data_IF_852618336252
#
_entry.id   IF_852618336252
#
_cell.length_a   1.000
_cell.length_b   1.000
_cell.length_c   1.000
_cell.angle_alpha   90.00
_cell.angle_beta   90.00
_cell.angle_gamma   90.00
#
_symmetry.space_group_name_H-M   'P 1'
#
loop_
_entity.id
_entity.type
_entity.pdbx_description
1 polymer ?
#
# COMPACT_ATOMS: atom_id res chain seq x y z
N UNK A 1 3.97 8.25 -26.57
CA UNK A 1 4.72 7.23 -25.50
C UNK A 1 5.41 7.74 -24.31
N UNK A 2 5.49 7.86 -23.02
CA UNK A 2 5.95 8.89 -22.26
C UNK A 2 7.35 8.05 -21.44
N UNK A 3 8.25 8.46 -21.81
CA UNK A 3 9.97 7.72 -21.29
C UNK A 3 9.74 8.33 -19.80
N UNK A 4 10.13 7.08 -19.33
CA UNK A 4 10.33 7.17 -17.53
C UNK A 4 11.86 7.29 -17.56
N UNK A 5 12.13 8.08 -16.79
CA UNK A 5 14.24 7.87 -16.02
C UNK A 5 13.98 7.37 -15.12
N UNK A 6 15.16 6.45 -14.78
CA UNK A 6 15.17 6.22 -13.36
C UNK A 6 16.43 7.14 -12.87
N UNK A 7 16.84 7.40 -11.63
CA UNK A 7 17.45 7.62 -10.54
C UNK A 7 18.56 6.79 -10.09
N UNK A 8 19.33 7.38 -9.73
CA UNK A 8 20.33 6.59 -9.02
C UNK A 8 20.46 7.23 -7.16
N UNK A 9 19.87 6.10 -6.69
CA UNK A 9 19.86 6.81 -5.34
C UNK A 9 21.56 7.11 -4.47
N UNK A 10 21.70 8.01 -3.56
CA UNK A 10 22.58 8.11 -3.06
C UNK A 10 23.39 7.07 -2.37
N UNK A 11 24.65 7.55 -2.74
CA UNK A 11 25.83 6.22 -2.00
C UNK A 11 25.37 6.20 -0.76
N UNK A 12 25.15 4.94 -0.25
CA UNK A 12 25.64 4.77 1.42
C UNK A 12 26.92 3.24 1.61
N UNK A 13 27.94 3.16 2.28
CA UNK A 13 28.05 2.49 2.93
C UNK A 13 27.80 1.14 2.91
N UNK A 14 27.17 0.26 2.36
CA UNK A 14 26.72 -1.36 2.65
C UNK A 14 27.57 -2.08 4.05
N UNK A 15 28.86 -1.75 4.37
CA UNK A 15 29.20 -2.49 5.72
C UNK A 15 28.67 -1.71 6.70
N UNK A 16 27.90 -0.70 7.15
CA UNK A 16 27.05 -0.24 7.83
C UNK A 16 25.90 -0.40 7.77
N UNK A 17 25.29 -1.30 6.90
CA UNK A 17 23.87 -1.43 7.35
C UNK A 17 23.29 -2.44 8.30
N UNK A 18 23.19 -2.62 9.10
CA UNK A 18 22.56 -3.81 9.86
C UNK A 18 22.27 -4.44 9.02
N UNK A 19 23.07 -5.74 9.29
CA UNK A 19 22.25 -7.14 8.84
C UNK A 19 22.73 -8.58 9.49
N UNK A 20 21.76 -9.28 9.57
CA UNK A 20 22.36 -10.24 10.06
C UNK A 20 22.56 -11.37 9.37
N UNK A 21 23.33 -12.67 9.80
CA UNK A 21 24.35 -13.67 8.96
C UNK A 21 24.21 -14.74 9.38
N UNK A 22 23.59 -15.79 8.33
CA UNK A 22 23.17 -17.07 8.74
C UNK A 22 21.75 -17.63 9.39
N UNK A 23 21.30 -18.69 9.06
CA UNK A 23 19.76 -19.23 9.64
C UNK A 23 20.02 -20.02 11.00
N UNK A 24 20.77 -20.24 11.11
CA UNK A 24 20.91 -20.22 12.67
C UNK A 24 20.55 -19.29 13.30
N UNK A 25 21.58 -17.97 13.10
CA UNK A 25 21.15 -16.96 14.27
C UNK A 25 19.75 -16.31 13.54
N UNK A 26 19.71 -16.14 12.69
CA UNK A 26 18.11 -15.64 12.30
C UNK A 26 17.24 -16.46 12.99
N UNK A 27 17.07 -17.72 12.87
CA UNK A 27 16.37 -18.85 13.61
C UNK A 27 16.23 -18.62 15.18
N UNK A 28 17.33 -18.64 15.69
CA UNK A 28 17.03 -18.13 17.32
C UNK A 28 16.70 -17.18 18.12
N UNK A 29 17.05 -15.63 16.96
CA UNK A 29 16.66 -14.44 17.76
C UNK A 29 15.89 -13.67 17.07
N UNK A 30 15.57 -14.05 15.70
CA UNK A 30 14.09 -13.16 14.60
C UNK A 30 13.68 -13.97 14.20
N UNK A 31 13.17 -14.99 14.30
CA UNK A 31 11.99 -16.22 14.85
C UNK A 31 10.67 -15.24 13.76
N UNK A 32 10.40 -14.34 14.24
CA UNK A 32 9.08 -13.67 13.66
C UNK A 32 9.21 -13.11 12.18
N UNK A 33 10.33 -12.94 12.09
CA UNK A 33 10.72 -13.03 10.40
C UNK A 33 10.86 -14.05 9.20
N UNK A 34 10.31 -15.25 9.93
CA UNK A 34 10.35 -16.75 9.56
C UNK A 34 8.71 -17.12 8.50
N UNK A 35 7.84 -16.16 9.38
CA UNK A 35 6.75 -16.32 8.10
C UNK A 35 6.20 -15.22 8.52
N UNK A 36 4.69 -15.44 7.75
CA UNK A 36 3.72 -14.18 7.94
C UNK A 36 2.24 -14.81 8.29
N UNK A 37 1.60 -14.01 7.86
CA UNK A 37 -0.31 -14.78 8.27
C UNK A 37 -0.10 -15.77 7.59
N UNK A 38 0.15 -15.85 6.08
CA UNK A 38 -0.17 -17.41 5.47
C UNK A 38 -0.10 -18.42 6.47
N UNK A 39 0.67 -18.40 7.38
CA UNK A 39 1.65 -19.47 8.21
C UNK A 39 2.62 -20.58 7.33
N UNK A 40 2.94 -19.89 6.60
CA UNK A 40 4.40 -20.47 5.65
C UNK A 40 4.86 -20.30 6.33
N UNK A 41 5.99 -21.03 6.38
CA UNK A 41 7.54 -20.92 7.09
C UNK A 41 8.37 -20.87 5.68
N UNK A 42 9.76 -19.84 6.12
CA UNK A 42 10.52 -19.66 5.81
C UNK A 42 11.46 -21.02 5.50
N UNK A 43 12.47 -21.50 4.00
CA UNK A 43 13.33 -22.11 4.04
C UNK A 43 14.35 -21.45 4.50
N UNK A 44 15.82 -22.48 4.75
CA UNK A 44 16.83 -21.62 5.47
C UNK A 44 17.21 -20.39 4.69
N UNK A 45 17.79 -19.31 4.74
CA UNK A 45 18.53 -18.41 4.10
C UNK A 45 19.46 -17.62 4.77
N UNK A 46 20.17 -17.04 4.32
CA UNK A 46 21.35 -16.15 4.33
C UNK A 46 21.56 -15.22 4.80
N UNK A 47 20.95 -14.23 4.91
CA UNK A 47 20.98 -12.99 5.46
C UNK A 47 19.58 -12.29 5.45
N UNK A 48 19.19 -11.46 6.45
CA UNK A 48 18.49 -10.57 6.93
C UNK A 48 18.73 -8.91 7.28
N UNK A 49 18.37 -8.24 6.17
CA UNK A 49 18.70 -7.01 6.25
C UNK A 49 17.74 -6.10 6.45
N UNK A 50 18.25 -4.83 7.27
CA UNK A 50 17.37 -3.43 7.96
C UNK A 50 18.03 -2.53 7.55
N UNK A 51 18.06 -1.88 6.12
CA UNK A 51 18.21 -0.28 5.82
C UNK A 51 16.89 0.45 6.32
N UNK A 52 17.49 1.61 7.18
CA UNK A 52 16.89 2.63 7.92
C UNK A 52 16.95 3.60 6.92
N UNK A 53 16.97 3.88 5.52
CA UNK A 53 17.90 4.72 4.53
C UNK A 53 17.47 4.48 3.15
N UNK A 54 16.43 4.98 2.49
CA UNK A 54 16.84 4.97 0.57
C UNK A 54 18.21 3.95 0.14
N UNK A 55 19.51 5.05 0.46
CA UNK A 55 20.42 4.65 0.33
C UNK A 55 20.62 3.52 0.69
N UNK A 56 20.61 3.29 2.17
CA UNK A 56 21.00 1.96 2.59
C UNK A 56 20.40 0.56 1.78
N UNK A 57 18.88 0.76 1.32
CA UNK A 57 18.73 -0.11 0.58
C UNK A 57 18.84 -0.11 -0.56
N UNK A 58 19.12 0.89 -1.22
CA UNK A 58 20.06 1.08 -2.78
C UNK A 58 21.53 0.14 -2.70
N UNK A 59 21.65 0.52 -1.48
CA UNK A 59 23.52 -0.31 -1.37
C UNK A 59 22.89 -1.80 -1.06
N UNK A 60 22.54 -2.78 -0.39
CA UNK A 60 21.76 -3.73 -0.38
C UNK A 60 21.04 -4.07 -1.67
N UNK A 61 20.45 -3.91 -2.29
CA UNK A 61 20.13 -4.16 -3.12
C UNK A 61 20.95 -4.15 -4.54
N UNK A 62 21.87 -3.64 -4.68
CA UNK A 62 23.00 -3.33 -5.71
C UNK A 62 23.68 -4.54 -5.42
N UNK A 63 24.24 -4.85 -4.30
CA UNK A 63 25.03 -5.60 -3.96
C UNK A 63 24.59 -6.98 -4.01
N UNK A 64 23.73 -7.35 -3.73
CA UNK A 64 22.64 -8.36 -3.53
C UNK A 64 22.43 -8.87 -5.30
N UNK A 65 22.41 -7.93 -6.26
CA UNK A 65 22.15 -8.44 -7.45
C UNK A 65 23.26 -8.33 -7.85
N UNK A 66 24.45 -7.78 -7.83
CA UNK A 66 25.73 -8.08 -7.86
C UNK A 66 26.50 -9.47 -8.25
N UNK A 67 26.09 -9.55 -6.84
CA UNK A 67 26.12 -11.15 -6.69
C UNK A 67 25.41 -12.65 -6.61
N UNK A 68 23.97 -12.33 -7.34
CA UNK A 68 22.96 -12.63 -8.06
C UNK A 68 22.45 -13.66 -6.67
N UNK A 69 22.14 -12.67 -5.33
CA UNK A 69 21.81 -13.41 -4.08
C UNK A 69 20.12 -12.95 -4.30
N UNK A 70 19.19 -13.61 -4.77
CA UNK A 70 17.38 -13.71 -4.38
C UNK A 70 17.70 -13.01 -3.54
N UNK A 71 16.28 -12.22 -3.13
CA UNK A 71 15.51 -11.91 -2.29
C UNK A 71 14.33 -11.13 -1.92
N UNK A 72 14.05 -11.96 -1.14
CA UNK A 72 12.27 -10.90 -0.46
C UNK A 72 12.34 -10.22 0.23
N UNK A 73 11.33 -9.00 0.26
CA UNK A 73 10.48 -7.97 0.62
C UNK A 73 9.87 -8.25 1.33
N UNK A 74 9.33 -7.33 3.09
CA UNK A 74 9.23 -7.92 3.92
C UNK A 74 8.36 -6.27 4.28
N UNK A 75 7.40 -6.21 4.47
CA UNK A 75 6.87 -4.91 5.05
C UNK A 75 6.28 -5.32 6.18
N UNK A 76 5.13 -5.22 6.79
CA UNK A 76 4.56 -5.15 7.74
C UNK A 76 4.36 -7.35 8.70
N UNK A 77 4.35 -8.17 7.09
CA UNK A 77 4.24 -9.09 7.42
C UNK A 77 2.58 -10.10 8.07
N UNK A 78 1.46 -9.27 7.73
CA UNK A 78 0.11 -9.40 7.54
C UNK A 78 -0.25 -10.13 6.61
N UNK A 79 0.74 -10.42 5.35
CA UNK A 79 -0.14 -11.24 3.91
C UNK A 79 -0.80 -12.42 3.67
N UNK A 80 -1.44 -13.10 3.56
CA UNK A 80 -2.41 -13.93 3.68
C UNK A 80 -1.44 -15.04 2.67
N UNK A 81 -0.70 -14.71 1.94
CA UNK A 81 -0.06 -15.49 0.71
C UNK A 81 1.25 -15.94 0.71
N UNK A 82 2.38 -15.61 1.91
CA UNK A 82 3.54 -15.52 1.60
C UNK A 82 4.33 -14.92 1.13
N UNK A 83 3.73 -13.75 0.48
CA UNK A 83 4.72 -12.93 -0.38
C UNK A 83 5.97 -12.08 0.44
N UNK A 84 5.81 -12.52 2.13
CA UNK A 84 6.97 -11.66 3.18
C UNK A 84 7.88 -13.10 3.14
N UNK A 85 7.29 -14.27 2.91
CA UNK A 85 8.10 -15.47 3.41
C UNK A 85 9.65 -15.98 2.57
N UNK A 86 10.92 -16.12 2.95
CA UNK A 86 11.81 -16.27 1.90
C UNK A 86 12.06 -17.65 1.80
N UNK A 87 11.84 -18.19 0.41
CA UNK A 87 12.50 -19.39 0.13
C UNK A 87 14.04 -19.68 0.75
N UNK A 88 14.58 -18.42 -0.12
CA UNK A 88 16.28 -18.70 -0.38
C UNK A 88 16.78 -17.14 -0.25
N UNK A 89 18.08 -17.27 -0.01
CA UNK A 89 18.79 -15.92 -0.54
C UNK A 89 19.14 -15.33 0.60
N UNK A 90 17.91 -13.85 0.77
CA UNK A 90 18.31 -12.84 1.26
C UNK A 90 16.57 -12.27 1.86
N UNK A 91 16.15 -11.55 3.01
CA UNK A 91 15.36 -11.41 3.44
C UNK A 91 15.78 -9.67 3.78
N UNK A 92 14.98 -8.64 2.78
CA UNK A 92 15.19 -7.18 3.62
C UNK A 92 13.82 -6.38 4.00
N UNK A 93 14.09 -5.96 5.16
CA UNK A 93 12.80 -5.68 6.29
C UNK A 93 12.96 -3.94 6.13
N UNK A 94 12.10 -3.85 5.67
CA UNK A 94 11.82 -2.21 5.41
C UNK A 94 11.25 -1.59 6.62
N UNK A 95 10.86 -2.03 7.59
CA UNK A 95 10.37 -1.59 9.00
C UNK A 95 10.81 -0.34 9.65
N UNK A 96 11.96 0.21 9.16
CA UNK A 96 12.45 1.41 9.28
C UNK A 96 12.24 1.98 8.45
N UNK A 97 11.86 1.86 7.31
CA UNK A 97 11.39 2.90 6.38
C UNK A 97 10.03 3.45 6.59
N UNK A 98 9.59 4.87 7.99
CA UNK A 98 7.88 4.45 8.79
C UNK A 98 8.05 5.59 8.71
N UNK A 99 8.47 6.94 7.80
CA UNK A 99 8.66 8.07 8.44
C UNK A 99 7.22 8.63 7.50
N UNK A 100 6.45 9.81 8.06
CA UNK A 100 5.38 10.67 7.24
C UNK A 100 6.49 11.60 6.60
N UNK A 101 7.12 11.98 5.31
CA UNK A 101 7.82 12.95 4.39
C UNK A 101 6.95 14.23 4.17
N UNK A 102 5.75 14.36 4.16
CA UNK A 102 4.92 15.46 3.57
C UNK A 102 3.57 15.41 3.89
N UNK A 103 2.71 16.33 3.61
CA UNK A 103 1.52 16.75 3.51
C UNK A 103 0.96 18.07 3.05
N UNK A 104 0.24 17.80 2.03
CA UNK A 104 -0.23 19.01 1.16
C UNK A 104 -1.57 18.38 0.34
N UNK A 105 -1.83 20.21 0.13
CA UNK A 105 -2.94 20.02 -1.01
C UNK A 105 -2.68 20.33 -2.32
N UNK A 106 -3.02 19.11 -2.78
CA UNK A 106 -3.28 19.53 -4.52
C UNK A 106 -3.85 20.44 -4.92
N UNK A 107 -2.94 21.46 -5.07
CA UNK A 107 -4.08 22.57 -5.95
C UNK A 107 -5.01 22.53 -7.72
N UNK A 108 -4.64 21.57 -8.34
CA UNK A 108 -5.35 21.31 -9.17
C UNK A 108 -7.21 20.56 -8.46
N UNK A 109 -6.58 19.62 -7.56
CA UNK A 109 -7.94 18.91 -7.53
C UNK A 109 -8.56 19.46 -6.24
N UNK A 110 -7.82 20.17 -5.03
CA UNK A 110 -8.15 20.73 -3.95
C UNK A 110 -8.10 19.59 -3.12
N UNK A 111 -7.95 18.58 -3.20
CA UNK A 111 -7.42 17.26 -2.60
C UNK A 111 -6.28 17.23 -1.48
N UNK A 112 -6.15 17.12 -0.23
CA UNK A 112 -5.41 16.95 0.72
C UNK A 112 -4.59 15.32 0.46
N UNK A 113 -3.38 15.39 0.87
CA UNK A 113 -1.86 14.31 0.04
C UNK A 113 -1.41 13.90 1.49
N UNK A 114 -1.40 13.31 1.74
CA UNK A 114 -0.07 12.75 2.28
C UNK A 114 1.54 11.35 2.19
N UNK A 115 2.16 12.43 1.89
CA UNK A 115 3.16 11.58 1.46
C UNK A 115 4.00 10.90 2.23
N UNK A 116 4.08 9.30 3.02
CA UNK A 116 4.62 8.41 3.52
C UNK A 116 5.62 7.44 3.09
N UNK A 117 6.47 6.89 4.23
CA UNK A 117 7.18 5.61 3.82
C UNK A 117 6.70 4.13 3.83
N UNK A 118 7.15 3.33 3.14
CA UNK A 118 5.95 2.45 3.09
C UNK A 118 5.71 1.32 4.60
N UNK A 119 6.38 1.87 5.36
CA UNK A 119 6.39 1.03 6.77
C UNK A 119 5.49 1.43 7.55
N UNK A 120 4.71 3.06 7.16
CA UNK A 120 4.23 3.68 7.90
C UNK A 120 2.88 2.60 8.14
N UNK A 121 2.27 2.29 9.39
CA UNK A 121 1.43 1.58 9.50
C UNK A 121 0.01 2.36 9.31
N UNK A 122 -1.10 1.33 8.92
CA UNK A 122 -2.42 2.31 8.81
C UNK A 122 -2.78 2.77 10.13
N UNK A 123 -2.30 1.98 11.36
CA UNK A 123 -3.07 2.41 12.85
C UNK A 123 -2.09 3.81 12.75
N UNK A 124 -0.68 3.62 12.50
CA UNK A 124 -0.48 4.50 12.85
C UNK A 124 -0.77 6.21 11.89
N UNK A 125 -1.18 6.08 10.69
CA UNK A 125 -1.94 7.60 9.49
C UNK A 125 -2.88 7.41 10.05
N UNK A 126 -3.69 6.21 10.54
CA UNK A 126 -5.11 6.74 11.13
C UNK A 126 -4.95 8.10 12.32
N UNK A 127 -4.20 7.27 13.39
CA UNK A 127 -3.97 8.42 14.58
C UNK A 127 -3.10 9.64 14.05
N UNK A 128 -2.21 9.85 13.38
CA UNK A 128 -1.55 10.68 12.81
C UNK A 128 -2.71 11.96 12.30
N UNK A 129 -3.88 11.40 11.49
CA UNK A 129 -4.78 12.60 10.93
C UNK A 129 -5.65 12.66 11.95
N UNK A 130 -5.82 12.34 12.53
CA UNK A 130 -6.90 12.73 13.65
C UNK A 130 -6.13 13.17 14.79
N UNK A 131 -5.04 13.20 15.29
CA UNK A 131 -4.28 14.49 16.07
C UNK A 131 -4.05 15.38 15.11
N UNK A 132 -3.41 15.39 13.91
CA UNK A 132 -2.71 15.97 12.92
C UNK A 132 -1.26 16.61 13.66
N UNK A 133 -0.77 15.67 14.32
CA UNK A 133 0.40 16.08 15.39
C UNK A 133 2.00 14.94 14.11
N UNK A 134 2.44 15.62 13.51
CA UNK A 134 3.53 15.21 12.86
C UNK A 134 4.88 16.05 12.86
N UNK A 135 5.45 16.01 13.93
CA UNK A 135 6.78 16.45 14.48
C UNK A 135 8.08 16.73 13.70
N UNK A 136 7.88 15.57 12.66
CA UNK A 136 8.86 15.46 11.51
C UNK A 136 8.68 16.67 10.60
N UNK A 137 7.56 17.04 10.67
CA UNK A 137 7.21 17.99 9.63
C UNK A 137 7.09 19.48 10.08
N UNK A 138 6.69 19.58 10.96
CA UNK A 138 6.86 21.28 11.68
C UNK A 138 8.60 21.23 11.82
N UNK A 139 9.67 20.82 12.37
CA UNK A 139 10.74 20.98 12.36
C UNK A 139 11.49 20.35 11.07
N UNK A 140 11.05 20.37 9.94
CA UNK A 140 11.25 20.45 8.24
C UNK A 140 12.76 21.32 7.70
N UNK A 141 13.46 21.07 7.41
CA UNK A 141 14.48 21.94 6.64
C UNK A 141 13.40 22.94 5.32
N UNK A 142 12.66 21.91 5.22
CA UNK A 142 11.88 22.75 3.24
C UNK A 142 10.84 23.42 4.06
N UNK A 143 10.94 24.61 4.13
CA UNK A 143 9.90 25.63 4.31
C UNK A 143 8.74 25.00 3.56
N UNK A 144 8.18 24.84 2.12
CA UNK A 144 7.43 24.61 1.48
C UNK A 144 6.30 23.88 2.62
N UNK A 145 7.28 22.34 2.93
CA UNK A 145 6.60 21.75 3.39
C UNK A 145 6.31 21.83 4.94
N UNK A 146 6.66 22.35 5.83
CA UNK A 146 6.45 23.18 7.76
C UNK A 146 5.46 24.00 6.90
N UNK A 147 5.43 25.22 5.54
CA UNK A 147 3.91 26.03 5.11
C UNK A 147 3.08 25.02 5.20
N UNK A 148 2.95 23.91 4.23
CA UNK A 148 1.60 22.77 3.61
C UNK A 148 0.98 21.91 5.51
N UNK A 149 2.13 21.89 6.19
CA UNK A 149 1.99 21.23 7.24
C UNK A 149 1.16 22.21 7.97
N UNK A 150 1.33 23.56 8.20
CA UNK A 150 0.98 24.61 9.31
C UNK A 150 -0.74 24.96 8.69
N UNK A 151 -0.79 24.58 7.28
CA UNK A 151 -2.14 25.12 6.47
C UNK A 151 -2.78 23.24 6.72
N UNK A 152 -2.45 22.35 6.67
CA UNK A 152 -3.45 20.78 6.98
C UNK A 152 -3.62 20.65 8.73
N UNK A 153 -2.52 21.54 9.54
CA UNK A 153 -3.09 21.38 11.08
C UNK A 153 -4.22 22.38 11.42
N UNK A 154 -4.14 23.85 10.53
CA UNK A 154 -5.21 24.85 10.35
C UNK A 154 -6.64 24.35 10.28
N UNK A 155 -6.41 23.71 8.90
CA UNK A 155 -7.71 22.96 8.24
C UNK A 155 -8.94 22.40 9.65
N UNK A 156 -9.96 23.39 9.59
CA UNK A 156 -11.30 22.90 10.62
C UNK A 156 -11.30 21.13 10.61
N UNK A 157 -11.44 20.83 8.93
CA UNK A 157 -11.75 19.25 9.10
C UNK A 157 -11.13 18.38 9.16
N UNK A 158 -11.48 17.11 9.50
CA UNK A 158 -10.85 16.29 9.89
C UNK A 158 -10.81 14.96 8.27
N UNK A 159 -9.77 14.48 8.44
CA UNK A 159 -9.55 13.27 7.35
C UNK A 159 -8.89 12.22 7.42
N UNK A 160 -9.47 11.15 6.49
CA UNK A 160 -8.88 9.72 6.86
C UNK A 160 -8.98 9.23 5.63
N UNK A 161 -8.24 8.19 5.58
CA UNK A 161 -7.55 7.39 4.60
C UNK A 161 -8.67 6.28 4.02
N UNK A 162 -9.12 6.08 2.63
CA UNK A 162 -10.30 5.41 3.02
C UNK A 162 -10.12 4.20 2.69
N UNK A 163 -9.22 3.32 2.05
CA UNK A 163 -9.09 2.30 2.13
C UNK A 163 -9.04 1.70 3.29
N UNK A 164 -9.89 0.43 3.60
CA UNK A 164 -9.70 -0.06 4.91
C UNK A 164 -9.64 -1.67 4.26
N UNK A 165 -7.93 -2.20 4.84
CA UNK A 165 -7.23 -3.56 4.60
C UNK A 165 -8.00 -4.67 5.42
N UNK A 166 -9.08 -3.79 6.67
CA UNK A 166 -9.58 -4.96 8.32
C UNK A 166 -8.67 -4.90 9.24
N UNK A 167 -7.11 -5.17 8.78
CA UNK A 167 -6.23 -5.12 9.61
C UNK A 167 -4.89 -3.93 9.63
N UNK A 168 -5.33 -3.45 10.49
CA UNK A 168 -4.70 -1.92 10.84
C UNK A 168 -3.18 -2.28 11.36
N UNK A 169 -2.48 -3.09 11.62
CA UNK A 169 -1.35 -3.32 11.31
C UNK A 169 -0.02 -3.86 10.23
N UNK A 170 -1.28 -3.45 8.98
CA UNK A 170 -0.49 -3.85 7.81
C UNK A 170 0.06 -2.14 7.67
N UNK A 171 1.28 -2.81 6.74
CA UNK A 171 2.05 -1.48 6.49
C UNK A 171 1.16 -0.62 4.58
N UNK A 172 1.49 0.51 4.59
CA UNK A 172 0.69 1.22 3.56
C UNK A 172 1.44 0.73 2.43
N UNK A 173 2.78 0.43 2.27
CA UNK A 173 3.50 0.14 1.26
C UNK A 173 2.80 -1.51 0.83
N UNK A 174 2.62 -2.15 2.00
CA UNK A 174 2.28 -3.61 1.87
C UNK A 174 1.18 -3.38 1.38
N UNK A 175 0.01 -2.70 1.90
CA UNK A 175 -1.49 -2.49 1.11
C UNK A 175 -1.24 -2.22 -0.34
N UNK A 176 -0.20 -1.48 -0.85
CA UNK A 176 -0.08 -0.83 -2.13
C UNK A 176 -0.03 -1.98 -2.84
N UNK A 177 1.05 -2.35 -2.70
CA UNK A 177 1.86 -3.97 -3.64
C UNK A 177 1.36 -4.93 -3.29
N UNK A 178 0.01 -5.27 -2.31
CA UNK A 178 -1.45 -6.25 -2.58
C UNK A 178 -2.28 -5.12 -2.91
N UNK A 179 -2.97 -4.27 -3.41
CA UNK A 179 -3.52 -3.60 -4.16
C UNK A 179 -4.53 -3.93 -2.68
N UNK A 180 -4.51 -3.97 -1.64
CA UNK A 180 -5.74 -4.35 -0.17
C UNK A 180 -6.53 -3.77 -0.27
N UNK A 181 -7.94 -4.37 0.24
CA UNK A 181 -9.09 -4.06 -0.13
C UNK A 181 -10.08 -4.78 1.76
N UNK A 182 -10.75 -4.08 2.00
CA UNK A 182 -11.16 -4.45 3.22
C UNK A 182 -13.03 -4.52 3.30
N UNK A 183 -13.41 -3.77 4.23
CA UNK A 183 -14.61 -3.87 4.49
C UNK A 183 -15.12 -2.07 3.88
N UNK A 184 -14.84 -1.68 3.70
CA UNK A 184 -14.62 -0.02 2.87
C UNK A 184 -14.92 -0.32 1.44
N UNK A 185 -13.89 -1.15 0.97
CA UNK A 185 -13.57 -1.42 -0.68
C UNK A 185 -14.72 -0.84 -1.81
N UNK A 186 -16.48 -1.51 -1.20
CA UNK A 186 -17.47 -1.29 -1.42
C UNK A 186 -17.83 0.47 -2.09
N UNK A 187 -17.45 1.16 -0.88
CA UNK A 187 -17.78 2.28 -1.31
C UNK A 187 -16.48 3.06 -2.11
N UNK A 188 -15.86 2.96 -1.44
CA UNK A 188 -14.45 3.69 -1.75
C UNK A 188 -13.54 3.23 -2.87
N UNK A 189 -13.47 1.73 -3.30
CA UNK A 189 -12.88 0.86 -4.07
C UNK A 189 -11.38 0.60 -2.69
N UNK A 190 -10.86 0.05 -3.95
CA UNK A 190 -9.47 -0.66 -3.55
C UNK A 190 -8.35 0.12 -3.01
N UNK A 191 -7.24 0.00 -2.53
CA UNK A 191 -6.47 0.89 -2.46
C UNK A 191 -5.70 1.28 -3.63
N UNK A 192 -5.67 0.79 -4.77
CA UNK A 192 -5.56 1.59 -5.86
C UNK A 192 -6.05 2.86 -6.46
N UNK A 193 -7.17 3.28 -5.84
CA UNK A 193 -8.40 4.08 -6.25
C UNK A 193 -7.88 5.35 -5.68
N UNK A 194 -6.83 5.63 -4.61
CA UNK A 194 -6.41 6.57 -3.66
C UNK A 194 -4.88 6.57 -3.70
N UNK A 195 -4.02 6.12 -4.45
CA UNK A 195 -2.88 6.36 -4.54
C UNK A 195 -2.42 7.68 -5.92
N UNK A 196 -1.67 8.39 -5.61
CA UNK A 196 -0.99 9.85 -6.25
C UNK A 196 0.19 9.07 -6.65
N UNK A 197 0.95 8.96 -6.08
CA UNK A 197 1.98 8.89 -6.57
C UNK A 197 2.99 7.71 -5.84
N UNK A 198 4.19 7.35 -5.99
CA UNK A 198 5.16 6.30 -5.44
C UNK A 198 6.46 6.74 -6.02
N UNK A 199 7.43 6.07 -4.69
CA UNK A 199 8.93 6.06 -5.50
C UNK A 199 9.13 4.22 -5.21
N UNK A 200 9.56 3.56 -6.27
CA UNK A 200 9.78 2.45 -6.56
C UNK A 200 11.04 2.20 -6.41
N UNK A 201 12.11 1.05 -6.08
CA UNK A 201 13.59 0.94 -6.34
C UNK A 201 13.62 -0.36 -7.35
N UNK A 202 14.46 -0.42 -8.51
CA UNK A 202 14.51 -1.00 -9.11
C UNK A 202 15.60 -2.15 -9.04
N UNK A 203 16.09 -3.82 -9.33
CA UNK A 203 16.56 -4.41 -8.86
C UNK A 203 18.28 -4.03 -8.98
N UNK A 204 18.66 -3.00 -9.62
CA UNK A 204 20.04 -2.36 -10.11
C UNK A 204 20.29 -1.15 -9.11
N UNK A 205 18.88 -0.59 -8.14
CA UNK A 205 19.23 0.15 -7.07
C UNK A 205 19.32 1.34 -7.39
N UNK A 206 18.54 1.89 -8.88
CA UNK A 206 18.18 3.22 -8.94
C UNK A 206 16.57 2.83 -8.80
N UNK A 207 15.76 4.33 -8.37
CA UNK A 207 14.50 4.65 -8.42
C UNK A 207 13.66 4.97 -9.67
N UNK A 208 12.62 4.81 -9.58
CA UNK A 208 11.58 5.85 -10.08
C UNK A 208 10.13 6.17 -9.62
N UNK A 209 10.34 7.42 -9.72
CA UNK A 209 9.60 8.55 -8.78
C UNK A 209 8.27 8.72 -10.36
N UNK A 210 7.15 7.85 -9.79
CA UNK A 210 6.12 7.68 -10.42
C UNK A 210 4.71 8.38 -10.16
N UNK A 211 4.44 9.84 -10.01
CA UNK A 211 3.42 10.13 -10.01
C UNK A 211 2.36 9.82 -10.75
N UNK A 212 0.46 9.96 -10.82
CA UNK A 212 -0.56 9.05 -11.25
C UNK A 212 -0.69 10.26 -12.24
N UNK A 213 -0.60 9.77 -13.39
CA UNK A 213 -1.74 10.33 -14.36
C UNK A 213 -0.58 11.27 -15.61
N UNK A 214 0.67 10.88 -15.17
CA UNK A 214 2.17 10.88 -16.13
C UNK A 214 2.62 10.15 -16.84
N UNK A 215 2.51 8.76 -16.83
CA UNK A 215 3.29 8.19 -17.70
C UNK A 215 2.22 6.70 -18.14
N UNK A 216 1.75 7.13 -19.00
CA UNK A 216 0.65 6.08 -20.17
C UNK A 216 1.63 5.15 -21.00
N UNK A 217 0.82 3.85 -20.85
CA UNK A 217 1.12 2.97 -22.04
C UNK A 217 0.70 2.91 -23.22
N UNK A 218 1.80 2.46 -24.47
CA UNK A 218 1.26 2.96 -25.73
C UNK A 218 -0.19 1.98 -26.22
N UNK A 219 -0.57 2.25 -26.95
CA UNK A 219 -1.65 1.35 -27.46
C UNK A 219 -1.73 0.18 -27.62
N UNK A 220 -0.35 -0.02 -28.10
CA UNK A 220 0.19 -1.74 -27.99
C UNK A 220 0.53 -2.68 -26.70
N UNK A 221 0.49 -1.49 -25.35
CA UNK A 221 0.76 -1.74 -23.99
C UNK A 221 1.99 -1.67 -23.71
N UNK A 222 2.90 -1.03 -24.22
CA UNK A 222 4.05 -0.34 -23.76
C UNK A 222 4.82 0.47 -23.52
N UNK A 223 5.71 0.73 -22.82
CA UNK A 223 6.45 1.88 -21.70
C UNK A 223 7.56 1.12 -21.93
N UNK A 224 8.23 3.13 -21.84
CA UNK A 224 9.71 2.32 -21.80
C UNK A 224 10.22 3.11 -20.73
N UNK A 225 10.83 2.74 -20.07
CA UNK A 225 11.83 2.99 -19.34
C UNK A 225 13.20 3.06 -19.07
N UNK A 226 13.96 4.15 -19.24
CA UNK A 226 15.06 4.63 -19.14
C UNK A 226 15.96 4.46 -18.30
N UNK A 227 16.93 3.68 -17.93
CA UNK A 227 18.25 3.65 -16.73
C UNK A 227 18.86 4.75 -16.62
N UNK A 228 19.43 5.63 -15.80
CA UNK A 228 20.42 6.22 -15.17
C UNK A 228 21.06 6.91 -16.38
N UNK A 229 21.76 5.37 -17.29
CA UNK A 229 22.97 5.57 -17.89
C UNK A 229 22.67 6.25 -19.58
N UNK A 230 21.32 6.18 -19.64
CA UNK A 230 20.74 5.65 -20.85
C UNK A 230 19.81 4.89 -21.47
N UNK A 231 20.21 3.62 -21.10
CA UNK A 231 19.69 2.63 -21.83
C UNK A 231 17.88 2.32 -21.55
N UNK A 232 17.44 1.97 -22.70
CA UNK A 232 16.06 1.91 -22.82
C UNK A 232 15.59 0.83 -22.59
N UNK A 233 14.77 0.01 -21.67
CA UNK A 233 14.39 -1.10 -21.48
C UNK A 233 12.78 -0.84 -22.57
N UNK A 234 12.27 -1.50 -23.00
CA UNK A 234 11.07 -1.55 -23.37
C UNK A 234 9.86 -2.44 -22.33
N UNK A 235 8.84 -2.14 -21.69
CA UNK A 235 8.19 -3.13 -21.01
C UNK A 235 6.65 -3.05 -21.73
N UNK A 236 6.56 -4.28 -21.86
CA UNK A 236 4.64 -4.74 -22.58
C UNK A 236 4.32 -5.27 -21.59
N UNK A 237 2.84 -4.92 -21.21
CA UNK A 237 2.28 -5.16 -20.49
C UNK A 237 1.45 -6.80 -20.58
N UNK A 238 0.81 -7.76 -19.76
CA UNK A 238 0.14 -8.83 -20.21
C UNK A 238 -0.57 -8.07 -21.30
N UNK A 239 -1.49 -9.35 -21.93
CA UNK A 239 -2.68 -8.74 -22.58
C UNK A 239 -3.44 -10.18 -22.02
N UNK A 240 -4.20 -10.07 -21.15
CA UNK A 240 -5.42 -10.63 -20.65
C UNK A 240 -6.81 -9.89 -20.51
N UNK A 241 -7.87 -10.29 -20.66
CA UNK A 241 -9.13 -9.76 -20.11
C UNK A 241 -8.63 -9.28 -18.87
N UNK A 242 -8.87 -8.24 -17.90
CA UNK A 242 -9.25 -8.02 -16.91
C UNK A 242 -10.52 -8.56 -16.21
N UNK A 243 -11.41 -9.21 -14.88
CA UNK A 243 -12.81 -9.33 -14.87
C UNK A 243 -13.41 -7.78 -14.49
N UNK A 244 -14.73 -7.57 -14.68
CA UNK A 244 -15.64 -6.48 -14.29
C UNK A 244 -15.91 -6.44 -12.77
N UNK A 245 -15.72 -7.38 -12.12
CA UNK A 245 -15.55 -7.71 -10.75
C UNK A 245 -14.14 -7.42 -9.85
N UNK A 246 -13.93 -6.82 -8.78
CA UNK A 246 -12.90 -6.75 -8.19
C UNK A 246 -12.02 -7.94 -8.33
N UNK A 247 -10.89 -7.96 -9.16
CA UNK A 247 -9.82 -8.62 -8.87
C UNK A 247 -8.39 -8.56 -8.73
N UNK A 248 -7.93 -9.28 -7.81
CA UNK A 248 -6.37 -9.30 -7.13
C UNK A 248 -5.10 -9.78 -8.25
N UNK A 249 -5.94 -11.06 -9.06
CA UNK A 249 -5.34 -12.19 -9.66
C UNK A 249 -4.64 -11.71 -10.83
N UNK A 250 -3.28 -11.77 -11.06
CA UNK A 250 -1.90 -11.17 -12.08
C UNK A 250 -1.62 -9.60 -11.85
N UNK A 251 -1.02 -9.40 -12.50
CA UNK A 251 -0.49 -7.51 -12.87
C UNK A 251 -1.64 -7.19 -13.27
N UNK A 252 -2.18 -6.00 -12.99
CA UNK A 252 -2.82 -5.17 -13.66
C UNK A 252 -2.31 -4.97 -15.09
N UNK A 253 -3.27 -4.86 -16.12
CA UNK A 253 -3.33 -4.66 -17.62
C UNK A 253 -4.24 -4.46 -18.15
N UNK A 254 -4.09 -2.55 -18.61
CA UNK A 254 -5.07 -2.37 -19.36
C UNK A 254 -4.84 -1.59 -20.26
N UNK A 255 -5.70 -1.64 -21.29
CA UNK A 255 -5.21 -0.12 -22.69
C UNK A 255 -4.91 0.72 -21.83
N UNK A 256 -3.68 1.60 -22.49
CA UNK A 256 -3.24 2.60 -21.90
C UNK A 256 -3.08 2.92 -20.74
N UNK A 257 -2.98 2.38 -19.88
CA UNK A 257 -2.93 2.17 -18.42
C UNK A 257 -2.55 2.79 -17.84
N UNK A 258 -2.12 3.72 -16.53
CA UNK A 258 -0.92 4.37 -16.16
C UNK A 258 -0.03 3.57 -15.32
N UNK A 259 1.31 4.16 -15.51
CA UNK A 259 2.01 3.07 -14.90
C UNK A 259 2.58 2.69 -13.42
N UNK A 260 1.72 3.66 -13.05
CA UNK A 260 2.00 3.68 -11.33
C UNK A 260 0.43 2.30 -11.34
N UNK A 261 -0.05 2.07 -12.23
CA UNK A 261 -1.03 0.58 -11.88
C UNK A 261 -0.38 -0.58 -12.33
N UNK A 262 0.69 -0.67 -12.62
CA UNK A 262 1.31 -2.02 -12.75
C UNK A 262 1.87 -2.08 -11.77
N UNK A 263 2.80 -1.54 -10.95
CA UNK A 263 3.14 -1.63 -9.09
C UNK A 263 2.29 -1.90 -8.33
N UNK A 264 0.80 -1.34 -8.51
CA UNK A 264 -0.21 -1.97 -7.41
C UNK A 264 -0.93 -3.09 -7.69
N UNK A 265 -0.82 -3.97 -6.98
CA UNK A 265 -0.92 -5.33 -6.98
C UNK A 265 -0.03 -5.96 -7.33
N UNK A 266 1.43 -5.87 -7.49
CA UNK A 266 2.54 -6.71 -7.51
C UNK A 266 3.12 -8.05 -7.27
N UNK A 267 2.63 -7.15 -5.60
CA UNK A 267 3.43 -8.06 -4.48
C UNK A 267 4.71 -8.34 -4.41
N UNK A 268 5.32 -6.72 -5.05
CA UNK A 268 6.59 -6.47 -4.73
C UNK A 268 7.60 -6.88 -5.88
N UNK A 269 7.35 -7.47 -6.71
CA UNK A 269 8.04 -8.36 -7.11
C UNK A 269 8.60 -8.07 -9.03
N UNK A 270 8.08 -6.50 -8.99
CA UNK A 270 8.69 -5.69 -10.13
C UNK A 270 9.54 -4.60 -9.39
N UNK A 271 9.49 -4.40 -8.22
CA UNK A 271 10.24 -3.62 -7.53
C UNK A 271 10.03 -3.04 -6.00
N UNK A 272 10.93 -2.37 -5.15
CA UNK A 272 10.33 -2.00 -3.87
C UNK A 272 10.02 -0.80 -3.68
N UNK A 273 8.66 -0.72 -3.44
CA UNK A 273 8.22 0.75 -3.31
C UNK A 273 8.66 0.84 -1.69
N UNK A 274 8.86 2.25 -1.74
CA UNK A 274 9.79 2.78 -0.41
C UNK A 274 9.12 3.99 0.09
N UNK A 275 8.25 4.53 -0.65
CA UNK A 275 7.16 5.97 -0.26
C UNK A 275 6.18 6.00 -1.12
N UNK A 276 4.65 6.21 -0.21
CA UNK A 276 3.50 6.33 -1.16
C UNK A 276 2.66 7.73 -1.27
N UNK A 277 2.03 8.51 -2.46
CA UNK A 277 1.77 9.51 -1.68
C UNK A 277 0.21 9.18 -2.11
N UNK A 278 -0.54 9.42 -1.14
CA UNK A 278 -2.18 9.03 -0.97
C UNK A 278 -3.01 9.87 -0.56
N UNK A 279 -3.99 10.06 -1.21
CA UNK A 279 -5.22 10.86 -1.17
C UNK A 279 -6.49 10.49 0.31
N UNK A 280 -6.78 11.88 0.72
CA UNK A 280 -7.26 11.71 1.91
C UNK A 280 -8.45 11.80 1.46
N UNK A 281 -9.86 12.03 2.59
CA UNK A 281 -11.21 12.11 2.14
C UNK A 281 -11.58 12.80 3.35
N UNK A 282 -12.31 13.75 3.46
CA UNK A 282 -12.95 14.69 4.30
C UNK A 282 -13.74 13.43 5.16
N UNK A 283 -13.87 13.61 6.75
CA UNK A 283 -14.35 12.44 7.25
C UNK A 283 -15.98 13.56 7.72
N UNK A 284 -16.73 12.60 6.85
CA UNK A 284 -18.08 13.04 6.66
C UNK A 284 -18.81 12.37 8.70
N UNK A 285 -19.83 12.95 9.22
CA UNK A 285 -20.71 11.97 10.27
C UNK A 285 -21.10 10.72 9.24
N UNK A 286 -20.77 9.48 10.00
CA UNK A 286 -21.46 8.21 10.29
C UNK A 286 -22.37 7.90 10.95
N UNK A 287 -23.27 7.17 10.34
CA UNK A 287 -24.36 6.35 11.48
C UNK A 287 -23.83 4.86 10.88
N UNK A 288 -24.29 3.96 12.00
CA UNK A 288 -23.69 2.60 12.23
C UNK A 288 -25.16 1.89 12.82
N UNK A 289 -25.55 1.11 11.86
CA UNK A 289 -26.39 0.60 11.94
C UNK A 289 -26.19 -1.35 11.98
N UNK A 290 -26.48 -1.80 13.01
CA UNK A 290 -26.48 -3.77 13.46
C UNK A 290 -28.17 -3.95 12.80
N UNK A 291 -27.65 -4.80 11.87
CA UNK A 291 -29.44 -5.08 11.44
C UNK A 291 -29.17 -6.56 11.62
N UNK A 292 -29.97 -7.29 12.34
CA UNK A 292 -30.21 -8.60 12.47
C UNK A 292 -31.42 -8.87 11.55
N UNK A 293 -31.36 -10.23 11.07
CA UNK A 293 -32.16 -10.89 9.84
C UNK A 293 -32.31 -12.55 10.11
N UNK A 294 -33.15 -13.05 9.70
CA UNK A 294 -33.58 -14.49 10.05
C UNK A 294 -33.25 -15.40 8.80
N UNK A 295 -32.87 -15.44 7.91
CA UNK A 295 -32.13 -16.03 6.86
C UNK A 295 -31.15 -14.86 6.65
N UNK A 296 -30.52 -15.46 5.23
CA UNK A 296 -29.48 -15.08 4.15
C UNK A 296 -30.30 -14.83 3.07
N UNK A 297 -31.23 -15.39 2.32
CA UNK A 297 -32.36 -14.60 1.86
C UNK A 297 -32.77 -13.18 2.21
N UNK A 298 -32.51 -13.43 3.81
CA UNK A 298 -33.46 -11.78 4.03
C UNK A 298 -31.90 -10.80 4.02
N UNK A 299 -30.79 -11.37 3.89
CA UNK A 299 -29.72 -10.33 4.06
C UNK A 299 -29.53 -9.99 2.89
N UNK A 300 -29.39 -10.87 1.37
CA UNK A 300 -29.61 -10.66 0.49
C UNK A 300 -30.42 -9.88 -0.23
N UNK A 301 -31.84 -9.92 0.18
CA UNK A 301 -32.73 -8.93 0.17
C UNK A 301 -32.12 -7.66 -0.12
N UNK A 302 -32.02 -7.41 2.14
CA UNK A 302 -31.83 -6.02 2.46
C UNK A 302 -30.96 -5.24 1.70
N UNK A 303 -29.47 -6.10 1.29
CA UNK A 303 -28.47 -5.44 0.98
C UNK A 303 -28.68 -4.93 -0.74
N UNK A 304 -29.39 -5.68 -1.62
CA UNK A 304 -30.07 -5.27 -2.84
C UNK A 304 -30.93 -4.19 -2.73
N UNK A 305 -31.76 -4.01 -1.58
CA UNK A 305 -32.36 -2.35 -1.93
C UNK A 305 -31.99 -1.53 -1.26
N UNK A 306 -30.90 -1.58 -0.26
CA UNK A 306 -29.94 -0.54 -0.13
C UNK A 306 -28.99 0.22 -1.34
N UNK A 307 -28.35 -0.85 -1.91
CA UNK A 307 -27.50 -0.58 -3.42
C UNK A 307 -28.60 0.35 -4.29
N UNK A 308 -29.91 -0.23 -4.71
CA UNK A 308 -30.55 0.25 -5.30
C UNK A 308 -30.83 1.95 -5.31
N UNK A 309 -31.94 1.86 -3.68
CA UNK A 309 -31.62 3.37 -3.53
C UNK A 309 -30.92 4.48 -4.03
N UNK A 310 -29.42 4.34 -3.53
CA UNK A 310 -28.49 4.57 -3.73
C UNK A 310 -28.43 5.17 -5.41
N UNK A 311 -28.85 5.11 -6.43
CA UNK A 311 -29.06 5.42 -7.81
C UNK A 311 -30.26 6.44 -7.95
N UNK A 312 -30.81 6.95 -6.79
CA UNK A 312 -32.36 7.21 -7.20
C UNK A 312 -32.28 8.50 -6.14
N UNK A 313 -31.15 8.84 -5.44
CA UNK A 313 -31.82 9.86 -3.66
C UNK A 313 -31.04 11.12 -4.37
N UNK A 314 -31.19 12.25 -4.60
CA UNK A 314 -30.47 13.65 -4.43
C UNK A 314 -30.71 14.45 -3.22
N UNK A 315 -31.65 13.66 -2.22
CA UNK A 315 -31.66 14.58 -1.22
C UNK A 315 -31.72 13.65 0.45
N UNK A 316 -32.04 12.32 0.36
CA UNK A 316 -31.72 11.96 1.47
C UNK A 316 -30.53 10.97 1.13
N UNK A 317 -29.71 10.75 0.58
CA UNK A 317 -28.81 9.66 0.33
C UNK A 317 -27.38 10.35 1.36
N UNK A 318 -27.34 10.72 2.12
CA UNK A 318 -26.15 11.42 3.30
C UNK A 318 -26.48 10.02 4.20
N UNK A 319 -27.60 9.58 4.43
CA UNK A 319 -28.03 8.99 5.64
C UNK A 319 -27.54 7.39 5.55
N UNK A 320 -27.26 6.81 4.30
CA UNK A 320 -26.84 5.22 4.56
C UNK A 320 -25.70 5.53 3.49
N UNK A 321 -24.77 5.87 3.23
CA UNK A 321 -23.91 5.68 2.67
C UNK A 321 -22.73 4.95 2.52
N UNK A 322 -22.96 3.99 4.02
CA UNK A 322 -21.74 3.24 4.40
C UNK A 322 -22.53 1.96 5.33
N UNK A 323 -23.05 1.34 4.19
CA UNK A 323 -23.37 -0.33 4.56
C UNK A 323 -22.29 -1.02 4.13
N UNK A 324 -21.77 -1.57 5.57
CA UNK A 324 -21.05 -2.40 5.54
C UNK A 324 -21.86 -3.57 6.04
N UNK A 325 -22.19 -4.58 4.50
CA UNK A 325 -22.45 -5.74 5.28
C UNK A 325 -21.89 -6.89 5.56
N UNK A 326 -21.92 -7.15 6.89
CA UNK A 326 -21.30 -8.31 7.73
C UNK A 326 -22.22 -9.22 7.39
N UNK A 327 -22.22 -10.14 6.84
CA UNK A 327 -22.56 -11.78 7.05
C UNK A 327 -22.29 -12.50 7.88
N UNK A 328 -22.52 -12.86 8.99
CA UNK A 328 -21.85 -13.81 9.89
C UNK A 328 -23.02 -14.82 9.66
N UNK A 329 -22.71 -15.84 9.20
CA UNK A 329 -23.00 -17.01 8.96
C UNK A 329 -23.80 -18.24 10.20
N UNK A 330 -22.82 -17.81 11.03
CA UNK A 330 -22.54 -18.20 12.59
C UNK A 330 -23.95 -17.46 13.62
N UNK A 331 -24.98 -17.82 13.37
CA UNK A 331 -26.03 -17.56 14.75
C UNK A 331 -25.69 -18.25 15.66
N UNK A 332 -25.02 -18.20 16.75
CA UNK A 332 -24.43 -18.93 18.12
C UNK A 332 -26.00 -18.65 18.61
N UNK A 333 -26.98 -19.58 18.91
CA UNK A 333 -28.11 -19.62 19.58
C UNK A 333 -27.51 -19.62 20.62
N UNK A 334 -28.07 -18.79 21.77
CA UNK A 334 -27.90 -18.04 23.00
C UNK A 334 -28.86 -18.76 23.76
N UNK A 335 -28.50 -20.47 24.04
CA UNK A 335 -29.51 -20.69 24.89
C UNK A 335 -29.91 -19.70 26.37
N UNK A 336 -31.06 -19.59 26.30
CA UNK A 336 -31.37 -18.81 27.71
C UNK A 336 -31.07 -19.54 28.97
N UNK A 337 -30.78 -19.98 29.40
CA UNK A 337 -30.47 -20.89 30.56
C UNK A 337 -31.56 -20.62 31.80
N UNK A 338 -33.07 -20.44 31.75
CA UNK A 338 -33.90 -20.26 32.46
C UNK A 338 -35.35 -21.01 31.55
N UNK A 339 -35.82 -21.58 31.54
CA UNK A 339 -36.86 -22.79 31.86
C UNK A 339 -36.24 -24.26 32.21
#
# INVERSE_FOLDING_TARGET
MHEIYSKTAPEADFSQVKRIEGFATIQAEYSAYLSDESKLSAKPFDYLFFPKSESELAAVVKTLNLQKIPFTVAGARTGLVGGCVPPEGALISLEFLDKVLEVYRDEPSGEWRIKAQTSVSLKNLDSILRVKQIPLLEQSPDEAIRRHYAEFREDPDQYFYPPDPTEMSASLGGSVVTNASGARTYRYGPTRAWIRGMRVFLANGDYLDIPRGRYFASREGEFIVCDSKGGAMPLTIPDYPLPRTKSTAGFYAAPNMDLIDLFIGSEGVLGIVTSVDVALLKLEEKVSIIQFLDSDEQAVTFSGRLAVRRSHSTGLSRVFTQATLWICSDVYSVKNPQR
#
